data_IF_512373286199
#
_entry.id   IF_512373286199
#
_cell.length_a   1.000
_cell.length_b   1.000
_cell.length_c   1.000
_cell.angle_alpha   90.00
_cell.angle_beta   90.00
_cell.angle_gamma   90.00
#
_symmetry.space_group_name_H-M   'P 1'
#
loop_
_entity.id
_entity.type
_entity.pdbx_description
1 polymer ?
#
# COMPACT_ATOMS: atom_id res chain seq x y z
N UNK A 1 30.99 -24.49 -51.93
CA UNK A 1 30.75 -23.05 -52.81
C UNK A 1 31.18 -22.09 -51.20
N UNK A 2 31.99 -21.29 -50.97
CA UNK A 2 32.88 -21.03 -51.45
C UNK A 2 33.70 -20.56 -50.42
N UNK A 3 34.66 -21.50 -50.24
CA UNK A 3 36.52 -20.98 -49.96
C UNK A 3 36.80 -19.44 -49.65
N UNK A 4 37.34 -19.67 -48.15
CA UNK A 4 38.96 -19.61 -48.07
C UNK A 4 39.92 -18.17 -48.23
N UNK A 5 40.12 -17.65 -47.42
CA UNK A 5 41.80 -18.20 -47.20
C UNK A 5 42.08 -16.78 -45.61
N UNK A 6 42.38 -17.40 -44.86
CA UNK A 6 44.21 -17.59 -44.81
C UNK A 6 44.44 -16.45 -44.46
N UNK A 7 45.40 -16.00 -43.65
CA UNK A 7 46.61 -16.33 -42.80
C UNK A 7 47.60 -15.59 -42.14
N UNK A 8 47.47 -15.67 -41.12
CA UNK A 8 48.38 -15.50 -40.05
C UNK A 8 49.74 -14.10 -39.95
N UNK A 9 50.22 -13.64 -39.06
CA UNK A 9 51.08 -14.45 -37.79
C UNK A 9 52.41 -13.22 -37.01
N UNK A 10 52.03 -13.27 -35.72
CA UNK A 10 52.99 -13.31 -35.32
C UNK A 10 54.06 -12.25 -34.49
N UNK A 11 54.43 -11.52 -33.42
CA UNK A 11 55.08 -11.82 -31.96
C UNK A 11 55.56 -10.70 -31.79
N UNK A 12 55.18 -10.82 -29.99
CA UNK A 12 56.46 -11.01 -29.14
C UNK A 12 57.72 -10.06 -29.13
N UNK A 13 57.59 -9.28 -27.79
CA UNK A 13 58.68 -9.25 -27.03
C UNK A 13 59.23 -7.60 -27.26
N UNK A 14 59.62 -6.83 -26.43
CA UNK A 14 60.42 -7.23 -24.60
C UNK A 14 60.69 -5.72 -24.22
N UNK A 15 60.25 -5.69 -22.67
CA UNK A 15 60.96 -5.22 -21.89
C UNK A 15 61.60 -3.68 -22.25
N UNK A 16 61.54 -2.54 -21.32
CA UNK A 16 62.79 -1.58 -20.60
C UNK A 16 62.69 0.21 -20.34
N UNK A 17 62.03 -0.01 -19.17
CA UNK A 17 62.19 1.36 -18.64
C UNK A 17 63.16 2.88 -19.05
N UNK A 18 62.45 4.01 -18.24
CA UNK A 18 62.85 4.80 -17.54
C UNK A 18 62.53 6.39 -18.34
N UNK A 19 61.93 7.23 -17.52
CA UNK A 19 62.06 7.56 -16.24
C UNK A 19 61.28 9.09 -15.99
N UNK A 20 60.37 9.51 -15.31
CA UNK A 20 60.57 11.35 -14.48
C UNK A 20 59.07 12.02 -15.32
N UNK A 21 58.00 12.74 -14.81
CA UNK A 21 57.43 13.70 -15.51
C UNK A 21 56.15 13.64 -14.63
N UNK A 22 56.38 14.24 -13.43
CA UNK A 22 55.19 15.05 -12.51
C UNK A 22 53.97 15.17 -13.36
N UNK A 23 52.99 14.87 -12.23
CA UNK A 23 51.77 15.89 -12.82
C UNK A 23 50.14 14.46 -12.14
N UNK A 24 50.03 15.01 -11.02
CA UNK A 24 49.07 14.52 -9.96
C UNK A 24 48.17 15.34 -9.99
N UNK A 25 47.01 15.50 -11.09
CA UNK A 25 46.06 16.57 -10.53
C UNK A 25 44.87 15.44 -10.08
N UNK A 26 45.29 15.43 -8.49
CA UNK A 26 43.94 14.91 -7.64
C UNK A 26 42.46 16.31 -8.51
N UNK A 27 41.71 15.51 -8.97
CA UNK A 27 40.15 15.89 -9.24
C UNK A 27 39.60 15.13 -8.13
N UNK A 28 39.04 16.10 -7.30
CA UNK A 28 38.41 15.69 -5.88
C UNK A 28 36.98 16.13 -6.80
N UNK A 29 36.75 14.76 -6.83
CA UNK A 29 35.35 14.46 -6.95
C UNK A 29 34.70 14.89 -5.35
N UNK A 30 33.77 16.06 -5.72
CA UNK A 30 32.83 16.59 -4.73
C UNK A 30 31.20 15.51 -4.97
N UNK A 31 31.90 14.79 -4.01
CA UNK A 31 30.43 13.72 -3.26
C UNK A 31 29.68 14.63 -2.96
N UNK A 32 28.59 15.09 -3.47
CA UNK A 32 27.06 15.94 -2.96
C UNK A 32 26.45 14.84 -2.11
N UNK A 33 27.09 15.05 -0.87
CA UNK A 33 26.11 14.23 0.28
C UNK A 33 24.77 13.85 0.14
N UNK A 34 24.16 13.24 -0.40
CA UNK A 34 22.72 13.20 0.25
C UNK A 34 22.53 13.32 1.93
N UNK A 35 22.16 14.26 2.22
CA UNK A 35 21.53 15.22 3.72
C UNK A 35 20.64 13.97 4.41
N UNK A 36 20.90 13.01 5.17
CA UNK A 36 19.53 12.72 5.61
C UNK A 36 18.69 13.07 6.16
N UNK A 37 16.99 13.69 5.77
CA UNK A 37 16.12 14.04 5.90
C UNK A 37 16.39 14.28 7.47
N UNK A 38 16.44 15.49 8.70
CA UNK A 38 16.41 15.32 9.85
C UNK A 38 14.69 15.02 10.23
N UNK A 39 14.48 13.46 10.39
CA UNK A 39 13.60 13.53 10.82
C UNK A 39 13.44 13.92 12.31
N UNK A 40 12.51 15.27 12.76
CA UNK A 40 12.36 15.75 14.40
C UNK A 40 11.48 14.19 15.12
N UNK A 41 12.28 14.11 16.62
CA UNK A 41 11.62 12.98 16.91
C UNK A 41 10.30 13.02 17.63
N UNK A 42 9.43 13.90 17.03
CA UNK A 42 8.10 14.40 17.34
C UNK A 42 7.37 13.49 15.73
N UNK A 43 7.66 13.46 14.90
CA UNK A 43 7.21 13.56 13.53
C UNK A 43 7.45 11.27 14.08
N UNK A 44 8.64 11.02 14.08
CA UNK A 44 8.95 9.55 15.21
C UNK A 44 7.61 8.66 15.63
N UNK A 45 7.54 9.81 17.17
CA UNK A 45 6.56 9.58 17.58
C UNK A 45 5.50 9.41 17.46
N UNK A 46 4.63 10.07 16.61
CA UNK A 46 3.44 10.43 15.56
C UNK A 46 3.00 8.80 15.13
N UNK A 47 4.72 8.73 13.86
CA UNK A 47 4.50 7.27 13.23
C UNK A 47 4.17 6.40 14.02
N UNK A 48 5.13 5.77 15.06
CA UNK A 48 4.89 5.25 15.63
C UNK A 48 3.58 4.81 16.79
N UNK A 49 2.65 6.06 17.24
CA UNK A 49 1.47 6.23 17.45
C UNK A 49 0.40 5.44 16.47
N UNK A 50 0.75 5.86 15.05
CA UNK A 50 -0.14 6.03 13.95
C UNK A 50 -0.30 4.49 14.00
N UNK A 51 1.24 3.66 13.84
CA UNK A 51 0.80 2.06 13.56
C UNK A 51 0.16 1.77 14.95
N UNK A 52 0.23 2.65 16.03
CA UNK A 52 -0.65 1.57 16.95
C UNK A 52 -2.14 2.13 17.40
N UNK A 53 -1.95 2.64 16.45
CA UNK A 53 -3.71 3.08 15.81
C UNK A 53 -4.17 2.11 14.60
N UNK A 54 -2.90 1.95 13.32
CA UNK A 54 -3.60 1.46 12.61
C UNK A 54 -4.24 -0.53 13.01
N UNK A 55 -3.67 -1.05 14.05
CA UNK A 55 -3.65 -2.00 14.60
C UNK A 55 -5.00 -1.99 15.21
N UNK A 56 -5.53 -1.45 15.99
CA UNK A 56 -6.83 -1.13 16.48
C UNK A 56 -7.70 -1.24 15.19
N UNK A 57 -7.59 -0.14 14.36
CA UNK A 57 -8.60 0.19 13.03
C UNK A 57 -8.83 -1.32 12.30
N UNK A 58 -7.44 -1.84 11.79
CA UNK A 58 -7.83 -2.70 10.79
C UNK A 58 -8.48 -3.95 11.35
N UNK A 59 -8.69 -4.38 12.59
CA UNK A 59 -9.37 -5.69 13.12
C UNK A 59 -10.84 -4.83 13.21
N UNK A 60 -10.89 -3.72 12.99
CA UNK A 60 -12.60 -3.52 13.37
C UNK A 60 -12.89 -3.19 11.98
N UNK A 61 -12.61 -2.68 11.08
CA UNK A 61 -13.06 -2.78 9.63
C UNK A 61 -13.02 -4.49 9.27
N UNK A 62 -12.00 -5.01 9.43
CA UNK A 62 -12.27 -7.12 8.60
C UNK A 62 -13.29 -7.04 9.66
N UNK A 63 -13.95 -6.70 10.33
CA UNK A 63 -14.83 -7.72 11.74
C UNK A 63 -15.99 -6.99 10.86
N UNK A 64 -16.54 -5.94 10.08
CA UNK A 64 -17.49 -5.32 9.72
C UNK A 64 -17.66 -5.74 8.48
N UNK A 65 -16.50 -5.74 7.74
CA UNK A 65 -16.78 -7.05 6.30
C UNK A 65 -17.24 -7.82 6.29
N UNK A 66 -16.67 -8.62 7.63
CA UNK A 66 -17.42 -10.17 7.55
C UNK A 66 -18.63 -10.47 8.30
N UNK A 67 -19.32 -9.50 8.77
CA UNK A 67 -20.47 -9.31 9.15
C UNK A 67 -20.31 -10.03 10.72
N UNK A 68 -19.55 -10.00 11.14
CA UNK A 68 -19.45 -10.61 12.26
C UNK A 68 -19.81 -9.49 13.81
N UNK A 69 -20.56 -9.68 13.94
CA UNK A 69 -21.11 -8.55 15.33
C UNK A 69 -20.52 -8.57 16.56
N UNK A 70 -20.50 -10.01 16.69
CA UNK A 70 -19.89 -9.98 18.41
C UNK A 70 -17.74 -9.49 18.09
N UNK A 71 -17.45 -9.56 17.21
CA UNK A 71 -15.60 -9.06 16.42
C UNK A 71 -16.29 -7.86 16.56
N UNK A 72 -17.23 -7.41 15.93
CA UNK A 72 -16.92 -5.69 15.17
C UNK A 72 -17.34 -5.00 16.66
N UNK A 73 -18.07 -5.42 17.68
CA UNK A 73 -18.11 -4.44 18.96
C UNK A 73 -16.73 -4.76 19.62
N UNK A 74 -16.63 -5.72 19.58
CA UNK A 74 -15.20 -5.84 20.58
C UNK A 74 -13.68 -5.20 19.58
N UNK A 75 -13.65 -5.24 18.50
CA UNK A 75 -12.72 -4.53 17.93
C UNK A 75 -12.90 -2.75 18.09
N UNK A 76 -14.39 -2.80 17.93
CA UNK A 76 -14.63 -1.35 17.79
C UNK A 76 -14.12 -0.64 19.03
N UNK A 77 -14.42 -1.11 20.39
CA UNK A 77 -14.57 -0.46 21.83
C UNK A 77 -13.01 -0.22 21.92
N UNK A 78 -11.90 -1.28 21.44
CA UNK A 78 -10.47 -0.63 21.25
C UNK A 78 -10.03 0.54 20.27
N UNK A 79 -10.76 0.00 19.08
CA UNK A 79 -10.62 1.25 18.36
C UNK A 79 -10.87 2.87 18.64
N UNK A 80 -12.34 3.12 19.31
CA UNK A 80 -12.67 4.01 20.60
C UNK A 80 -11.75 4.46 21.45
N UNK A 81 -10.93 3.77 22.32
CA UNK A 81 -10.25 3.95 23.24
C UNK A 81 -8.86 4.64 22.57
N UNK A 82 -8.33 3.90 21.09
CA UNK A 82 -6.82 4.35 21.09
C UNK A 82 -7.09 5.56 19.88
N UNK A 83 -8.75 5.52 19.15
CA UNK A 83 -8.90 6.79 18.41
C UNK A 83 -8.57 8.38 19.83
N UNK A 84 -9.54 8.13 21.04
CA UNK A 84 -9.73 9.05 21.84
C UNK A 84 -7.77 9.45 22.40
N UNK A 85 -7.16 8.46 22.52
CA UNK A 85 -5.41 8.30 22.93
C UNK A 85 -5.41 9.72 22.21
N UNK A 86 -5.05 8.73 20.55
CA UNK A 86 -4.22 9.48 19.22
C UNK A 86 -4.69 10.98 19.32
N UNK A 87 -6.11 11.49 19.46
CA UNK A 87 -6.59 12.29 19.35
C UNK A 87 -6.17 13.62 19.98
N UNK A 88 -6.31 12.99 21.88
CA UNK A 88 -5.52 14.27 22.55
C UNK A 88 -4.49 14.40 22.00
N UNK A 89 -3.42 13.89 22.03
CA UNK A 89 -1.99 14.37 21.41
C UNK A 89 -1.89 14.95 20.59
N UNK A 90 -2.74 14.60 19.14
CA UNK A 90 -2.22 14.93 17.56
C UNK A 90 -2.85 16.55 17.26
N UNK A 91 -4.29 15.96 17.49
CA UNK A 91 -5.71 17.25 16.95
C UNK A 91 -4.79 18.67 16.85
N UNK A 92 -3.99 18.76 18.00
CA UNK A 92 -3.64 20.39 17.77
C UNK A 92 -2.21 20.20 17.42
N UNK A 93 -1.17 19.27 17.28
CA UNK A 93 0.28 19.13 17.03
C UNK A 93 0.75 20.30 15.70
N UNK A 94 -0.46 20.30 14.94
CA UNK A 94 0.08 20.94 12.97
C UNK A 94 -1.00 21.86 12.92
N UNK A 95 -0.61 23.63 13.51
CA UNK A 95 -1.47 24.81 13.31
C UNK A 95 -1.43 25.67 11.88
N UNK A 96 -0.49 24.92 11.45
CA UNK A 96 -0.21 25.30 9.87
C UNK A 96 -0.81 24.40 8.76
N UNK A 97 -0.85 23.32 9.30
CA UNK A 97 -2.33 22.87 8.10
C UNK A 97 -3.66 23.58 8.82
N UNK A 98 -3.95 24.07 7.73
CA UNK A 98 -5.92 24.86 7.75
C UNK A 98 -7.02 23.40 8.21
N UNK A 99 -6.28 22.43 7.80
CA UNK A 99 -7.66 21.16 7.27
C UNK A 99 -7.10 20.06 8.15
N UNK A 100 -6.35 20.36 9.45
CA UNK A 100 -5.37 19.49 10.14
C UNK A 100 -6.98 19.41 11.25
N UNK A 101 -7.20 20.12 11.93
CA UNK A 101 -7.91 20.02 13.21
C UNK A 101 -9.47 19.07 12.67
N UNK A 102 -9.93 19.85 11.22
CA UNK A 102 -11.16 19.69 11.01
C UNK A 102 -11.00 17.73 10.42
N UNK A 103 -10.18 17.43 9.64
CA UNK A 103 -9.82 16.39 9.92
C UNK A 103 -10.09 15.34 10.57
N UNK A 104 -8.91 15.31 11.87
CA UNK A 104 -9.88 14.84 13.25
C UNK A 104 -11.05 15.04 13.91
N UNK A 105 -11.75 16.40 13.68
CA UNK A 105 -13.06 16.04 13.88
C UNK A 105 -13.99 15.13 12.98
N UNK A 106 -13.82 15.08 11.62
CA UNK A 106 -14.28 14.50 11.01
C UNK A 106 -13.93 12.93 11.02
N UNK A 107 -12.44 12.09 11.51
CA UNK A 107 -12.04 10.79 11.77
C UNK A 107 -13.31 10.60 12.96
N UNK A 108 -12.91 11.52 14.03
CA UNK A 108 -13.85 11.25 15.35
C UNK A 108 -15.54 11.24 14.92
N UNK A 109 -16.26 12.26 14.36
CA UNK A 109 -17.27 11.75 13.93
C UNK A 109 -17.75 10.29 13.14
N UNK A 110 -16.93 9.72 11.92
CA UNK A 110 -16.98 8.70 11.49
C UNK A 110 -16.81 7.20 12.65
N UNK A 111 -15.79 7.63 13.78
CA UNK A 111 -15.21 6.43 14.99
C UNK A 111 -16.99 6.60 15.35
N UNK A 112 -17.53 7.74 16.20
CA UNK A 112 -18.60 7.60 16.76
C UNK A 112 -19.81 6.97 15.59
N UNK A 113 -20.17 7.66 14.70
CA UNK A 113 -21.33 6.57 13.42
C UNK A 113 -20.86 5.37 13.29
N UNK A 114 -19.87 4.73 13.30
CA UNK A 114 -19.65 3.10 12.96
C UNK A 114 -19.74 2.76 14.58
N UNK A 115 -19.40 3.15 15.50
CA UNK A 115 -19.83 2.47 16.72
C UNK A 115 -21.10 2.67 16.85
N UNK A 116 -21.76 3.73 16.88
CA UNK A 116 -23.12 3.51 17.09
C UNK A 116 -24.01 2.17 15.78
N UNK A 117 -23.55 2.18 14.61
CA UNK A 117 -24.05 1.65 14.14
C UNK A 117 -24.12 -0.13 14.46
N UNK A 118 -22.63 -0.44 14.73
CA UNK A 118 -22.50 -1.46 15.46
C UNK A 118 -22.97 -1.92 16.36
N UNK A 119 -23.77 -1.14 17.44
CA UNK A 119 -23.64 -1.19 18.89
C UNK A 119 -25.55 -0.90 18.92
N UNK A 120 -25.92 -0.27 17.97
CA UNK A 120 -27.19 0.02 18.33
C UNK A 120 -28.27 -0.95 16.94
N UNK A 121 -27.71 -0.96 15.71
CA UNK A 121 -28.40 -1.54 14.85
C UNK A 121 -28.07 -2.91 14.19
N UNK A 122 -26.77 -2.67 14.17
CA UNK A 122 -26.28 -3.61 13.62
C UNK A 122 -25.78 -4.04 12.07
N UNK A 123 -25.73 -2.97 11.93
CA UNK A 123 -25.87 -2.04 10.69
C UNK A 123 -23.95 -1.89 10.46
N UNK A 124 -23.83 -3.35 10.03
CA UNK A 124 -22.54 -4.08 9.72
C UNK A 124 -21.50 -3.39 8.73
N UNK A 125 -22.91 -3.41 7.50
CA UNK A 125 -22.32 -2.77 6.32
C UNK A 125 -22.12 -1.09 5.97
N UNK A 126 -22.99 -0.46 6.84
CA UNK A 126 -22.81 1.21 6.78
C UNK A 126 -21.48 1.02 7.76
N UNK A 127 -21.91 0.39 8.62
CA UNK A 127 -20.81 0.72 9.79
C UNK A 127 -19.54 0.68 8.69
N UNK A 128 -19.01 -0.40 7.39
CA UNK A 128 -17.97 -0.81 7.03
C UNK A 128 -17.42 0.39 6.50
N UNK A 129 -18.53 0.89 5.63
CA UNK A 129 -17.62 2.06 4.53
C UNK A 129 -17.74 3.00 5.52
N UNK A 130 -18.28 3.13 6.37
CA UNK A 130 -17.74 4.77 7.52
C UNK A 130 -16.35 4.67 8.02
N UNK A 131 -16.05 3.23 8.17
CA UNK A 131 -14.67 2.56 9.08
C UNK A 131 -13.44 3.16 7.66
N UNK A 132 -14.11 2.79 6.30
CA UNK A 132 -13.05 2.74 5.00
C UNK A 132 -12.83 4.27 4.72
N UNK A 133 -13.65 5.38 5.13
CA UNK A 133 -13.29 6.69 5.26
C UNK A 133 -12.52 7.15 5.80
N UNK A 134 -11.85 6.50 6.90
CA UNK A 134 -11.10 6.87 7.80
C UNK A 134 -9.52 6.93 7.42
N UNK A 135 -9.18 5.94 6.53
CA UNK A 135 -7.95 5.43 5.98
C UNK A 135 -7.66 6.29 4.79
N UNK A 136 -9.30 7.08 4.12
CA UNK A 136 -8.61 8.42 3.04
C UNK A 136 -8.58 9.86 3.69
N UNK A 137 -9.03 9.85 4.81
CA UNK A 137 -9.02 11.30 5.26
C UNK A 137 -7.23 11.16 5.96
N UNK A 138 -6.79 10.00 7.08
CA UNK A 138 -5.46 10.06 7.30
C UNK A 138 -4.66 10.11 5.90
N UNK A 139 -4.71 9.62 4.74
CA UNK A 139 -3.88 9.55 3.51
C UNK A 139 -4.10 10.28 3.06
N UNK A 140 -4.81 11.11 2.91
CA UNK A 140 -5.06 12.31 2.40
C UNK A 140 -4.13 13.78 3.78
N UNK A 141 -4.36 13.76 4.84
CA UNK A 141 -3.89 14.47 6.21
C UNK A 141 -2.20 14.32 5.74
N UNK A 142 -1.47 12.67 5.91
CA UNK A 142 -0.07 12.62 5.72
C UNK A 142 0.48 13.23 4.54
N UNK A 143 -0.40 13.21 3.07
CA UNK A 143 0.19 13.33 1.66
C UNK A 143 0.20 15.06 2.05
N UNK A 144 -0.61 15.66 2.14
CA UNK A 144 -0.77 16.68 2.25
C UNK A 144 0.71 17.56 3.48
N UNK A 145 0.60 16.76 4.36
CA UNK A 145 2.03 16.81 5.40
C UNK A 145 3.60 16.65 5.09
N UNK A 146 4.04 16.22 3.91
CA UNK A 146 4.90 15.03 3.67
C UNK A 146 5.27 14.06 4.69
N UNK A 147 4.08 13.34 5.02
CA UNK A 147 4.53 12.33 5.93
C UNK A 147 4.50 11.03 5.11
N UNK A 148 5.30 10.43 4.70
CA UNK A 148 5.63 9.07 3.33
C UNK A 148 4.95 7.98 5.19
N UNK A 149 4.20 6.99 4.66
CA UNK A 149 3.83 6.10 5.47
C UNK A 149 3.16 4.94 4.83
N UNK A 150 3.83 4.11 4.77
CA UNK A 150 3.66 2.37 3.87
C UNK A 150 2.17 2.33 3.36
N UNK A 151 0.96 2.23 4.56
CA UNK A 151 -0.34 2.33 4.21
C UNK A 151 -1.26 2.81 3.01
N UNK A 152 -0.18 4.13 2.67
CA UNK A 152 -0.88 5.01 2.23
C UNK A 152 -0.73 4.91 0.76
N UNK A 153 -0.03 3.98 0.27
CA UNK A 153 0.42 3.14 -0.90
C UNK A 153 -0.82 2.33 -1.10
N UNK A 154 -1.08 1.40 -0.32
CA UNK A 154 -1.86 0.20 -0.07
C UNK A 154 -3.61 0.67 -0.03
N UNK A 155 -3.66 2.17 0.46
CA UNK A 155 -4.75 2.60 0.17
C UNK A 155 -4.90 3.06 -1.35
N UNK A 156 -4.33 3.87 -1.82
CA UNK A 156 -4.08 4.24 -2.85
C UNK A 156 -4.38 3.39 -3.47
N UNK A 157 -4.24 2.51 -3.97
CA UNK A 157 -4.42 1.05 -4.86
C UNK A 157 -5.74 0.30 -4.72
N UNK A 158 -5.92 0.27 -3.45
CA UNK A 158 -7.09 0.09 -2.82
C UNK A 158 -9.00 0.75 -3.84
N UNK A 159 -8.27 1.42 -3.97
CA UNK A 159 -9.75 2.22 -4.70
C UNK A 159 -9.80 2.09 -6.07
N UNK A 160 -9.07 2.06 -7.02
CA UNK A 160 -9.08 1.38 -8.45
C UNK A 160 -9.70 -0.08 -8.30
N UNK A 161 -8.88 -0.45 -7.81
CA UNK A 161 -8.70 -2.37 -7.59
C UNK A 161 -10.59 -2.67 -7.10
N UNK A 162 -10.88 -2.16 -6.48
CA UNK A 162 -11.96 -2.06 -5.55
C UNK A 162 -13.48 -1.56 -6.61
N UNK A 163 -13.08 -0.28 -7.77
CA UNK A 163 -13.86 -0.68 -8.25
C UNK A 163 -14.19 -1.53 -9.68
N UNK A 164 -12.74 -2.12 -10.28
CA UNK A 164 -12.78 -3.31 -10.82
C UNK A 164 -13.68 -4.27 -10.25
N UNK A 165 -13.50 -4.53 -9.06
CA UNK A 165 -14.45 -5.89 -8.51
C UNK A 165 -15.45 -5.37 -8.49
N UNK A 166 -16.21 -4.22 -8.14
CA UNK A 166 -17.77 -3.86 -8.18
C UNK A 166 -18.06 -3.54 -9.36
N UNK A 167 -17.70 -3.86 -10.75
CA UNK A 167 -18.08 -3.87 -11.88
C UNK A 167 -18.52 -5.25 -12.07
N UNK A 168 -18.27 -6.44 -11.41
CA UNK A 168 -18.36 -7.85 -11.58
C UNK A 168 -19.20 -8.35 -10.72
N UNK A 169 -18.88 -7.80 -9.18
CA UNK A 169 -19.70 -8.34 -8.44
C UNK A 169 -20.88 -9.22 -8.03
N UNK A 170 -22.01 -8.30 -9.23
CA UNK A 170 -23.40 -9.54 -9.25
C UNK A 170 -23.63 -9.94 -10.89
N UNK A 171 -22.11 -9.82 -11.69
CA UNK A 171 -22.75 -9.81 -13.18
C UNK A 171 -21.97 -11.38 -13.78
N UNK A 172 -22.91 -11.83 -14.63
CA UNK A 172 -22.15 -12.98 -15.12
C UNK A 172 -22.27 -12.64 -16.57
N UNK A 173 -21.18 -13.99 -17.37
CA UNK A 173 -20.74 -13.54 -18.52
C UNK A 173 -21.25 -12.64 -19.47
N UNK A 174 -22.87 -13.19 -19.93
CA UNK A 174 -23.13 -12.70 -20.59
C UNK A 174 -24.15 -11.34 -20.38
N UNK A 175 -23.54 -10.49 -19.02
CA UNK A 175 -23.54 -9.23 -19.15
C UNK A 175 -22.64 -8.25 -18.85
N UNK A 176 -21.41 -8.25 -19.35
CA UNK A 176 -20.41 -7.92 -19.58
C UNK A 176 -20.14 -6.90 -20.87
N UNK A 177 -20.67 -5.80 -21.18
CA UNK A 177 -20.61 -4.81 -22.11
C UNK A 177 -19.20 -4.81 -22.50
N UNK A 178 -19.12 -4.18 -23.69
CA UNK A 178 -17.86 -3.27 -24.27
C UNK A 178 -17.46 -2.14 -23.24
N UNK A 179 -18.27 -1.46 -23.19
CA UNK A 179 -17.82 -0.46 -22.02
C UNK A 179 -17.46 -1.20 -20.41
N UNK A 180 -17.97 -1.96 -20.24
CA UNK A 180 -17.36 -2.23 -19.18
C UNK A 180 -15.97 -3.14 -19.34
N UNK A 181 -15.48 -3.65 -20.52
CA UNK A 181 -14.27 -3.83 -20.77
C UNK A 181 -13.07 -2.82 -20.85
N UNK A 182 -13.84 -1.81 -21.39
CA UNK A 182 -12.59 -0.65 -21.36
C UNK A 182 -12.87 0.50 -19.73
N UNK A 183 -14.05 0.27 -19.43
CA UNK A 183 -13.87 0.60 -18.01
C UNK A 183 -12.90 0.13 -17.02
N UNK A 184 -12.94 -1.13 -17.20
CA UNK A 184 -12.43 -2.08 -16.39
C UNK A 184 -10.45 -2.07 -16.90
N UNK A 185 -10.11 -2.02 -17.75
CA UNK A 185 -8.38 -2.15 -18.59
C UNK A 185 -8.20 -0.29 -17.95
N UNK A 186 -9.17 0.57 -18.32
CA UNK A 186 -8.60 2.40 -17.31
C UNK A 186 -7.99 2.18 -16.12
N UNK A 187 -9.42 1.35 -15.65
CA UNK A 187 -9.11 1.30 -13.92
C UNK A 187 -7.92 0.23 -13.70
N UNK A 188 -7.75 -1.23 -14.42
CA UNK A 188 -6.82 -1.98 -13.85
C UNK A 188 -5.53 -1.01 -14.21
N UNK A 189 -5.67 -0.49 -15.21
CA UNK A 189 -3.92 0.60 -15.39
C UNK A 189 -3.69 1.51 -14.32
N UNK A 190 -4.83 2.40 -14.19
CA UNK A 190 -4.90 2.48 -12.88
C UNK A 190 -4.36 2.57 -11.10
N UNK A 191 -4.81 0.88 -11.16
CA UNK A 191 -4.76 -0.43 -9.90
C UNK A 191 -2.86 -0.49 -10.22
N UNK A 192 -2.87 -1.00 -11.47
CA UNK A 192 -1.29 -1.00 -11.35
C UNK A 192 -0.35 -0.37 -11.43
N UNK A 193 -0.55 1.40 -11.64
CA UNK A 193 0.56 2.39 -11.34
C UNK A 193 0.39 2.27 -9.72
N UNK A 194 -0.97 2.39 -9.17
CA UNK A 194 -0.61 2.51 -7.69
C UNK A 194 -0.11 1.62 -6.60
N UNK A 195 -0.33 0.15 -7.56
CA UNK A 195 0.35 -1.38 -7.19
C UNK A 195 1.81 -0.93 -7.04
N UNK A 196 2.76 -0.32 -7.90
CA UNK A 196 3.77 -0.44 -8.73
C UNK A 196 4.58 0.84 -7.64
N UNK A 197 3.99 1.79 -6.88
CA UNK A 197 4.56 2.48 -6.49
C UNK A 197 4.35 2.02 -5.06
N UNK A 198 3.37 1.01 -3.98
CA UNK A 198 3.21 0.34 -2.99
C UNK A 198 4.47 -0.68 -3.14
N UNK A 199 4.95 -1.24 -4.50
CA UNK A 199 6.19 -2.04 -4.58
C UNK A 199 7.30 -1.39 -4.79
N UNK A 200 7.34 0.05 -4.93
CA UNK A 200 8.66 0.46 -4.85
C UNK A 200 8.81 1.40 -3.70
N UNK A 201 7.74 1.12 -2.85
CA UNK A 201 7.73 2.19 -1.57
C UNK A 201 9.11 1.59 -0.28
N UNK A 202 9.57 2.36 0.63
CA UNK A 202 10.28 2.04 1.39
C UNK A 202 9.61 1.22 2.50
N UNK A 203 10.05 0.27 2.85
CA UNK A 203 9.31 -0.40 4.16
C UNK A 203 10.09 -0.65 5.36
N UNK A 204 9.63 0.59 6.56
CA UNK A 204 10.18 0.16 7.87
C UNK A 204 9.89 -1.02 8.66
N UNK A 205 10.74 -2.23 8.21
CA UNK A 205 9.79 -3.07 9.09
C UNK A 205 10.03 -2.72 10.71
N UNK A 206 10.64 -1.70 11.28
CA UNK A 206 10.80 -1.81 12.25
C UNK A 206 9.93 -1.25 13.39
N UNK A 207 10.01 0.27 12.29
CA UNK A 207 8.47 1.21 12.50
C UNK A 207 6.96 0.19 12.84
N UNK A 208 6.88 -1.00 11.83
CA UNK A 208 5.93 -1.79 12.66
C UNK A 208 5.94 -3.05 13.00
N UNK A 209 6.65 -3.12 13.44
CA UNK A 209 7.14 -4.30 14.57
C UNK A 209 7.16 -5.35 13.86
N UNK A 210 7.46 -5.68 12.76
CA UNK A 210 7.62 -6.70 11.58
C UNK A 210 9.05 -7.49 12.22
N UNK A 211 9.01 -8.68 12.41
CA UNK A 211 10.15 -9.51 12.29
C UNK A 211 10.33 -10.18 10.95
N UNK A 212 10.84 -10.85 10.93
CA UNK A 212 11.54 -11.55 9.97
C UNK A 212 10.64 -12.35 8.96
N UNK A 213 9.99 -13.14 9.42
CA UNK A 213 8.93 -13.98 8.73
C UNK A 213 7.73 -13.72 8.66
N UNK A 214 7.25 -11.90 9.23
CA UNK A 214 6.04 -11.13 9.08
C UNK A 214 6.40 -10.57 7.61
N UNK A 215 7.44 -10.09 7.47
CA UNK A 215 8.06 -9.37 6.40
C UNK A 215 8.12 -10.75 5.34
N UNK A 216 8.55 -11.71 5.40
CA UNK A 216 8.37 -12.42 4.48
C UNK A 216 6.99 -13.00 3.47
N UNK A 217 6.02 -12.87 4.33
CA UNK A 217 4.49 -13.03 4.29
C UNK A 217 4.04 -12.01 3.80
N UNK A 218 4.42 -10.63 4.05
CA UNK A 218 4.21 -9.64 3.63
C UNK A 218 4.47 -9.77 1.87
N UNK A 219 5.91 -10.24 1.68
CA UNK A 219 6.68 -10.21 0.18
C UNK A 219 5.80 -11.10 -0.47
N UNK A 220 5.40 -12.69 0.23
CA UNK A 220 4.10 -13.46 -0.76
C UNK A 220 2.93 -12.83 -1.06
N UNK A 221 2.51 -11.88 -0.39
CA UNK A 221 1.21 -11.77 -0.38
C UNK A 221 1.41 -10.43 -1.11
N UNK A 222 2.15 -9.81 -1.59
CA UNK A 222 2.84 -8.71 -2.25
C UNK A 222 2.68 -9.33 -3.89
N UNK A 223 3.59 -10.73 -3.93
CA UNK A 223 3.99 -11.10 -5.35
C UNK A 223 2.83 -12.01 -5.84
N UNK A 224 1.71 -12.52 -4.72
CA UNK A 224 0.29 -13.25 -5.34
C UNK A 224 -0.59 -12.04 -5.78
N UNK A 225 -0.72 -11.11 -5.06
CA UNK A 225 -1.20 -9.79 -6.08
C UNK A 225 -0.83 -9.46 -7.26
N UNK A 226 0.41 -9.65 -7.45
CA UNK A 226 0.96 -8.87 -8.79
C UNK A 226 0.52 -10.42 -9.90
N UNK A 227 0.70 -11.31 -9.61
CA UNK A 227 0.34 -12.45 -10.21
C UNK A 227 -1.89 -12.32 -10.78
N UNK A 228 -2.28 -11.82 -9.87
CA UNK A 228 -3.72 -11.54 -9.81
C UNK A 228 -3.46 -10.57 -10.82
N UNK A 229 -3.42 -9.35 -10.88
CA UNK A 229 -3.14 -8.43 -11.39
C UNK A 229 -2.70 -8.34 -13.07
N UNK A 230 -1.95 -9.55 -13.13
CA UNK A 230 -1.26 -10.04 -14.18
C UNK A 230 -2.30 -10.60 -14.95
N UNK A 231 -3.29 -12.13 -14.21
CA UNK A 231 -4.25 -12.90 -14.03
C UNK A 231 -5.29 -11.86 -15.18
N UNK A 232 -6.02 -11.09 -14.47
CA UNK A 232 -6.84 -9.91 -14.96
C UNK A 232 -6.33 -9.15 -16.38
N UNK A 233 -5.34 -8.86 -16.06
CA UNK A 233 -4.59 -7.76 -17.48
C UNK A 233 -5.15 -9.57 -18.37
N UNK A 234 -4.36 -10.41 -18.51
CA UNK A 234 -4.67 -11.28 -19.46
C UNK A 234 -5.78 -11.66 -20.12
N UNK A 235 -6.98 -12.20 -19.50
CA UNK A 235 -8.25 -12.36 -19.12
C UNK A 235 -9.15 -11.21 -20.09
N UNK A 236 -9.08 -10.09 -19.79
CA UNK A 236 -9.15 -8.47 -20.92
C UNK A 236 -8.36 -8.34 -21.97
N UNK A 237 -7.45 -8.60 -21.86
CA UNK A 237 -6.57 -8.92 -23.37
C UNK A 237 -7.54 -10.15 -24.38
N UNK A 238 -7.48 -11.26 -23.80
CA UNK A 238 -8.05 -12.23 -24.50
C UNK A 238 -9.84 -11.93 -24.83
N UNK A 239 -10.28 -11.34 -23.77
CA UNK A 239 -11.90 -11.11 -24.15
C UNK A 239 -12.57 -11.67 -24.11
N UNK A 240 -12.25 -12.86 -22.87
CA UNK A 240 -13.26 -14.21 -22.38
C UNK A 240 -13.92 -13.65 -21.02
N UNK A 241 -15.26 -13.47 -20.59
CA UNK A 241 -15.63 -13.12 -19.86
C UNK A 241 -16.20 -13.28 -18.96
N UNK A 242 -16.43 -14.91 -18.67
CA UNK A 242 -16.24 -15.64 -17.60
C UNK A 242 -14.75 -15.75 -16.71
N UNK A 243 -13.59 -15.65 -17.47
CA UNK A 243 -12.26 -15.61 -17.21
C UNK A 243 -12.20 -13.74 -16.34
N UNK A 244 -12.48 -12.80 -17.09
CA UNK A 244 -12.21 -11.55 -16.85
C UNK A 244 -13.03 -11.44 -15.34
N UNK A 245 -14.41 -11.73 -15.10
CA UNK A 245 -15.52 -12.21 -13.59
C UNK A 245 -14.09 -12.72 -12.82
N UNK A 246 -14.18 -14.17 -13.17
CA UNK A 246 -13.23 -14.73 -12.14
C UNK A 246 -12.10 -14.19 -12.01
N UNK A 247 -11.39 -13.47 -12.88
CA UNK A 247 -9.66 -12.98 -12.33
C UNK A 247 -9.85 -11.81 -11.75
N UNK A 248 -11.24 -10.99 -11.91
CA UNK A 248 -11.18 -9.70 -11.44
C UNK A 248 -11.59 -9.38 -9.96
N UNK A 249 -12.84 -10.78 -10.01
CA UNK A 249 -13.03 -11.24 -8.32
C UNK A 249 -11.37 -11.30 -7.08
N UNK A 250 -10.60 -11.64 -8.49
CA UNK A 250 -10.17 -12.68 -7.46
C UNK A 250 -8.29 -11.27 -7.06
N UNK A 251 -8.29 -10.45 -7.55
CA UNK A 251 -7.99 -9.33 -7.11
C UNK A 251 -7.91 -8.74 -6.02
N UNK A 252 -8.86 -9.08 -5.24
CA UNK A 252 -9.07 -8.42 -4.03
C UNK A 252 -8.56 -9.48 -2.99
N UNK A 253 -8.52 -10.95 -2.62
CA UNK A 253 -8.11 -11.53 -1.54
C UNK A 253 -6.79 -11.74 -1.21
N UNK A 254 -5.87 -11.36 -1.94
CA UNK A 254 -4.29 -11.25 -1.57
C UNK A 254 -4.03 -9.55 -0.62
N UNK A 255 -4.83 -8.92 -1.48
CA UNK A 255 -4.24 -7.65 -0.83
C UNK A 255 -5.28 -7.41 0.29
N UNK A 256 -6.38 -7.93 0.49
CA UNK A 256 -6.74 -8.40 2.12
C UNK A 256 -5.98 -8.62 3.19
N UNK A 257 -5.15 -9.85 2.61
CA UNK A 257 -4.72 -10.71 3.93
C UNK A 257 -3.83 -9.78 3.37
N UNK A 258 -2.90 -9.05 2.66
CA UNK A 258 -1.57 -8.20 2.43
C UNK A 258 -2.36 -6.91 4.09
N UNK A 259 -2.98 -6.16 4.09
CA UNK A 259 -3.86 -5.14 4.39
C UNK A 259 -3.66 -5.68 6.29
N UNK A 260 -4.20 -6.73 6.10
CA UNK A 260 -4.57 -7.43 7.62
C UNK A 260 -3.37 -7.78 8.26
N UNK A 261 -2.39 -7.95 7.99
CA UNK A 261 -0.64 -7.97 8.05
C UNK A 261 -0.80 -6.72 9.25
N UNK A 262 -1.32 -6.09 9.06
CA UNK A 262 -0.90 -4.77 10.11
C UNK A 262 -1.62 -4.62 11.33
N UNK A 263 -2.98 -5.27 11.09
CA UNK A 263 -3.48 -5.10 12.60
C UNK A 263 -3.72 -6.39 13.99
N UNK A 264 -3.91 -6.01 14.60
CA UNK A 264 -3.94 -6.64 16.21
C UNK A 264 -5.48 -7.63 16.12
N UNK A 265 -5.10 -8.60 15.79
CA UNK A 265 -6.55 -9.42 15.57
C UNK A 265 -6.23 -9.99 17.25
N UNK A 266 -7.93 -9.34 17.52
CA UNK A 266 -7.88 -10.79 18.93
C UNK A 266 -7.83 -12.00 18.67
N UNK A 267 -7.71 -13.40 19.45
CA UNK A 267 -7.89 -14.09 19.43
C UNK A 267 -9.27 -14.77 18.98
N UNK A 268 -9.65 -15.77 18.32
CA UNK A 268 -10.68 -16.43 17.92
C UNK A 268 -11.29 -17.07 19.61
N UNK A 269 -12.06 -16.60 20.27
CA UNK A 269 -13.21 -17.45 20.76
C UNK A 269 -13.78 -18.39 20.62
#
# INVERSE_FOLDING_TARGET
MLSFTHNRRRTIGTRGTARLGRGVICVALLFGGLLPGCGTKSGEKMLKDMVRLDRTYIPALAATQRQDTSASKKTMRRLVERWLAFKRKYMDANQKDVQWRKDFEEIERRVAKANSLIVGKGDLTTAHETLEGIRQIFSQLRHRNHIDYFLDYLTAFHEPMEAVVRMVKDKVATQLASEDLQSMQERLATAKEHWSRARAADFDASLFGFDAERVEQMQQLMAREDAALATLQKALTAGQPAEIISAAKAIKPPFAKLFMLFGDFPARD
#
